data_IF_574605707515
#
_entry.id   IF_574605707515
#
_cell.length_a   1.000
_cell.length_b   1.000
_cell.length_c   1.000
_cell.angle_alpha   90.00
_cell.angle_beta   90.00
_cell.angle_gamma   90.00
#
_symmetry.space_group_name_H-M   'P 1'
#
loop_
_entity.id
_entity.type
_entity.pdbx_description
1 polymer ?
#
# COMPACT_ATOMS: atom_id res chain seq x y z
N UNK A 1 26.02 2.65 -17.84
CA UNK A 1 25.54 3.15 -18.98
C UNK A 1 26.39 4.64 -19.05
N UNK A 2 27.21 4.95 -19.78
CA UNK A 2 28.07 6.13 -19.72
C UNK A 2 27.61 7.06 -20.03
N UNK A 3 26.24 7.25 -20.95
CA UNK A 3 25.29 8.70 -21.03
C UNK A 3 24.29 8.81 -20.13
N UNK A 4 24.03 8.20 -19.49
CA UNK A 4 22.58 8.25 -18.47
C UNK A 4 23.07 8.47 -16.79
N UNK A 5 24.66 8.62 -16.67
CA UNK A 5 24.95 8.11 -15.36
C UNK A 5 24.89 7.05 -14.28
N UNK A 6 25.06 6.87 -13.14
CA UNK A 6 25.10 5.65 -12.38
C UNK A 6 23.56 5.55 -12.21
N UNK A 7 23.01 4.79 -11.60
CA UNK A 7 21.74 4.11 -11.13
C UNK A 7 21.95 3.39 -9.50
N UNK A 8 21.27 4.23 -8.70
CA UNK A 8 21.84 3.39 -7.42
C UNK A 8 20.21 3.14 -6.59
N UNK A 9 20.17 2.49 -5.67
CA UNK A 9 18.92 1.81 -5.19
C UNK A 9 19.32 2.40 -3.62
N UNK A 10 18.52 3.87 -2.99
CA UNK A 10 18.77 4.16 -1.99
C UNK A 10 18.05 2.99 -1.12
N UNK A 11 18.82 3.03 0.19
CA UNK A 11 18.04 2.40 2.18
C UNK A 11 16.70 2.66 1.68
N UNK A 12 15.81 3.48 1.57
CA UNK A 12 14.48 3.83 1.58
C UNK A 12 13.56 2.87 -0.16
N UNK A 13 14.52 2.70 -0.41
CA UNK A 13 13.79 1.75 -2.25
C UNK A 13 13.68 2.89 -2.93
N UNK A 14 14.21 3.65 -3.03
CA UNK A 14 14.31 4.79 -4.32
C UNK A 14 15.05 3.86 -5.37
N UNK A 15 14.86 4.38 -6.87
CA UNK A 15 15.60 4.37 -7.90
C UNK A 15 16.19 5.95 -8.57
N UNK A 16 17.70 6.01 -7.95
CA UNK A 16 17.95 7.27 -8.14
C UNK A 16 19.12 7.45 -9.14
N UNK A 17 18.88 8.27 -9.80
CA UNK A 17 20.27 8.33 -11.33
C UNK A 17 21.29 9.15 -10.61
N UNK A 18 22.71 9.63 -10.63
CA UNK A 18 23.67 10.55 -10.62
C UNK A 18 24.18 10.70 -12.34
N UNK A 19 23.97 11.55 -13.00
CA UNK A 19 24.38 12.34 -13.87
C UNK A 19 25.84 12.63 -13.75
N UNK A 20 26.47 12.70 -15.26
CA UNK A 20 28.03 13.09 -15.17
C UNK A 20 28.27 14.55 -14.03
N UNK A 21 27.35 15.25 -14.36
CA UNK A 21 27.74 16.60 -13.59
C UNK A 21 27.25 16.89 -12.22
N UNK A 22 26.93 15.31 -11.60
CA UNK A 22 26.58 15.43 -10.29
C UNK A 22 25.12 15.86 -10.01
N UNK A 23 24.24 16.11 -10.99
CA UNK A 23 23.08 16.36 -10.44
C UNK A 23 22.18 14.49 -10.34
N UNK A 24 21.63 15.17 -9.24
CA UNK A 24 20.86 13.71 -8.85
C UNK A 24 19.04 13.37 -9.49
N UNK A 25 19.01 12.58 -10.00
CA UNK A 25 17.53 12.58 -10.56
C UNK A 25 16.63 11.24 -9.51
N UNK A 26 15.48 11.59 -9.30
CA UNK A 26 15.25 10.41 -8.78
C UNK A 26 14.08 9.99 -9.28
N UNK A 27 13.80 8.56 -9.93
CA UNK A 27 13.36 7.53 -10.52
C UNK A 27 12.14 7.11 -9.45
N UNK A 28 10.85 7.10 -10.01
CA UNK A 28 9.69 6.07 -9.43
C UNK A 28 10.00 4.90 -10.26
N UNK A 29 9.94 3.81 -9.26
CA UNK A 29 9.75 2.49 -10.40
C UNK A 29 8.51 2.20 -10.78
N UNK A 30 8.36 2.57 -12.14
CA UNK A 30 6.99 1.78 -12.56
C UNK A 30 6.92 0.30 -12.43
N UNK A 31 5.79 -0.22 -12.41
CA UNK A 31 5.81 -1.79 -11.85
C UNK A 31 4.84 -1.80 -12.84
N UNK A 32 5.28 -2.76 -13.97
CA UNK A 32 4.63 -2.75 -15.11
C UNK A 32 3.20 -3.77 -14.76
N UNK A 33 2.45 -4.12 -13.82
CA UNK A 33 1.31 -4.81 -13.81
C UNK A 33 0.44 -3.94 -12.59
N UNK A 34 0.57 -2.70 -12.41
CA UNK A 34 -0.07 -1.85 -11.55
C UNK A 34 -0.66 -1.08 -12.49
N UNK A 35 -2.00 -0.99 -12.58
CA UNK A 35 -2.43 0.29 -13.08
C UNK A 35 -3.50 1.18 -12.20
N UNK A 36 -2.87 2.13 -12.15
CA UNK A 36 -3.04 3.69 -11.04
C UNK A 36 -4.70 4.10 -11.10
N UNK A 37 -5.37 3.84 -12.25
CA UNK A 37 -6.53 4.17 -12.59
C UNK A 37 -7.22 2.90 -11.75
N UNK A 38 -7.01 1.31 -11.62
CA UNK A 38 -7.83 0.52 -11.78
C UNK A 38 -7.24 -0.01 -10.16
N UNK A 39 -6.41 -0.14 -9.53
CA UNK A 39 -5.96 -0.74 -8.36
C UNK A 39 -5.45 -1.84 -8.73
N UNK A 40 -6.09 -2.53 -9.65
CA UNK A 40 -6.41 -4.34 -9.60
C UNK A 40 -4.91 -4.42 -10.75
N UNK A 41 -4.10 -5.85 -10.20
CA UNK A 41 -2.97 -5.60 -10.76
C UNK A 41 -3.37 -6.57 -12.20
N UNK A 42 -2.82 -6.57 -13.15
CA UNK A 42 -3.40 -7.45 -14.52
C UNK A 42 -2.54 -8.38 -14.31
N UNK A 43 -2.58 -9.72 -13.67
CA UNK A 43 -1.99 -11.11 -13.22
C UNK A 43 -2.86 -12.28 -14.11
N UNK A 44 -2.49 -12.96 -14.95
CA UNK A 44 -2.94 -14.16 -15.36
C UNK A 44 -2.24 -15.40 -13.95
N UNK A 45 -2.75 -16.01 -13.32
CA UNK A 45 -2.54 -17.09 -12.80
C UNK A 45 -2.09 -18.43 -13.59
N UNK A 46 -1.29 -19.17 -13.23
CA UNK A 46 -1.05 -20.33 -13.94
C UNK A 46 -2.11 -21.45 -14.02
N UNK A 47 -3.19 -21.05 -13.50
CA UNK A 47 -4.50 -21.63 -13.93
C UNK A 47 -5.43 -20.98 -14.78
N UNK A 48 -5.13 -19.91 -15.37
CA UNK A 48 -5.78 -19.37 -16.48
C UNK A 48 -6.80 -18.12 -15.77
N UNK A 49 -6.82 -18.47 -14.59
CA UNK A 49 -7.61 -17.19 -13.89
C UNK A 49 -6.97 -15.74 -13.63
N UNK A 50 -7.71 -15.08 -13.59
CA UNK A 50 -7.33 -13.55 -14.19
C UNK A 50 -7.19 -12.99 -12.23
N UNK A 51 -6.28 -12.01 -12.29
CA UNK A 51 -6.36 -11.70 -10.91
C UNK A 51 -7.44 -10.94 -10.24
N UNK A 52 -8.11 -10.91 -9.32
CA UNK A 52 -9.31 -9.95 -8.59
C UNK A 52 -9.03 -9.31 -7.66
N UNK A 53 -7.55 -9.36 -6.97
CA UNK A 53 -7.55 -8.53 -6.00
C UNK A 53 -6.42 -7.15 -6.39
N UNK A 54 -6.78 -6.61 -5.07
CA UNK A 54 -5.76 -5.22 -5.14
C UNK A 54 -4.43 -5.77 -4.31
N UNK A 55 -3.31 -5.42 -4.47
CA UNK A 55 -2.03 -5.18 -4.09
C UNK A 55 -1.83 -3.63 -3.54
N UNK A 56 -1.36 -4.02 -2.42
CA UNK A 56 -0.33 -2.71 -1.70
C UNK A 56 1.00 -3.00 -1.71
N UNK A 57 1.94 -2.39 -2.10
CA UNK A 57 3.37 -2.25 -1.89
C UNK A 57 4.26 -0.78 -1.81
N UNK A 58 3.23 -0.14 -1.30
CA UNK A 58 3.39 1.55 -0.70
C UNK A 58 4.21 0.84 0.69
N UNK A 59 4.98 2.39 1.17
CA UNK A 59 5.37 1.92 2.62
C UNK A 59 4.07 3.01 3.69
N UNK A 60 3.89 2.22 3.77
CA UNK A 60 2.61 3.53 5.21
C UNK A 60 3.05 4.82 5.73
N UNK A 61 4.07 5.63 5.01
CA UNK A 61 4.60 6.55 5.61
C UNK A 61 3.96 8.11 5.03
N UNK A 62 3.42 8.89 5.68
CA UNK A 62 2.83 9.90 5.14
C UNK A 62 4.38 11.09 5.05
N UNK A 63 4.35 10.93 3.74
CA UNK A 63 5.25 11.54 2.93
C UNK A 63 6.54 11.20 2.67
N UNK A 64 6.49 9.71 2.20
CA UNK A 64 7.49 9.22 1.72
C UNK A 64 7.73 8.91 0.66
N UNK A 65 8.70 9.77 -0.25
CA UNK A 65 9.04 9.50 -1.74
C UNK A 65 8.81 8.54 -2.38
N UNK A 66 9.18 7.69 -1.52
CA UNK A 66 9.21 6.03 -2.63
C UNK A 66 7.79 5.24 -2.07
N UNK A 67 7.80 4.69 -3.07
CA UNK A 67 6.14 3.61 -3.44
C UNK A 67 6.20 2.72 -3.03
N UNK A 68 7.51 1.83 -2.93
CA UNK A 68 7.90 0.05 -3.21
C UNK A 68 8.33 -0.38 -2.05
N UNK A 69 8.32 -1.13 -1.78
CA UNK A 69 9.49 -2.09 -0.78
C UNK A 69 9.59 -3.32 -1.26
N UNK A 70 11.06 -2.83 -1.18
CA UNK A 70 12.05 -4.18 -1.47
C UNK A 70 11.95 -5.46 -0.30
N UNK A 71 12.00 -6.38 -0.49
CA UNK A 71 12.30 -7.66 0.84
C UNK A 71 13.80 -8.28 0.62
N UNK A 72 14.09 -7.28 1.99
CA UNK A 72 15.56 -8.03 1.83
C UNK A 72 15.25 -9.26 3.15
N UNK A 73 14.16 -9.80 3.32
CA UNK A 73 14.04 -11.03 3.83
C UNK A 73 14.10 -12.27 3.22
N UNK A 74 13.40 -12.34 2.11
CA UNK A 74 14.18 -13.29 1.19
C UNK A 74 15.39 -13.97 0.94
N UNK A 75 15.99 -14.33 1.48
CA UNK A 75 17.50 -15.39 1.38
C UNK A 75 17.83 -15.59 -0.15
N UNK A 76 16.77 -16.45 -0.72
CA UNK A 76 16.94 -17.06 -2.04
C UNK A 76 15.34 -17.06 -2.67
N UNK A 77 15.99 -17.03 -4.40
CA UNK A 77 15.00 -17.55 -5.00
C UNK A 77 14.08 -19.39 -4.70
N UNK A 78 14.54 -19.99 -4.26
CA UNK A 78 14.74 -20.91 -3.77
C UNK A 78 13.12 -20.97 -2.80
N UNK A 79 12.76 -19.99 -2.08
CA UNK A 79 11.67 -19.94 -1.27
C UNK A 79 10.23 -19.78 -1.73
N UNK A 80 10.61 -19.32 -3.30
CA UNK A 80 9.48 -18.56 -4.59
C UNK A 80 9.23 -19.31 -5.12
N UNK A 81 8.17 -19.46 -5.84
CA UNK A 81 7.54 -20.28 -6.89
C UNK A 81 6.37 -19.41 -7.85
N UNK A 82 6.30 -19.37 -9.26
CA UNK A 82 5.94 -18.89 -9.91
C UNK A 82 4.79 -19.14 -9.58
N UNK A 83 3.57 -18.00 -9.87
CA UNK A 83 2.00 -18.43 -9.42
C UNK A 83 1.59 -18.31 -10.77
N UNK A 84 1.94 -16.83 -11.96
CA UNK A 84 1.85 -16.31 -12.73
C UNK A 84 2.23 -15.52 -13.68
N UNK A 85 1.88 -14.66 -14.71
CA UNK A 85 2.56 -13.98 -15.48
C UNK A 85 1.73 -12.42 -15.33
N UNK A 86 2.51 -11.48 -15.41
CA UNK A 86 2.05 -10.22 -15.34
C UNK A 86 1.65 -9.75 -17.30
N UNK A 87 0.47 -8.55 -17.03
CA UNK A 87 0.43 -8.46 -18.55
C UNK A 87 1.76 -7.89 -19.41
N UNK A 88 2.56 -7.80 -19.04
CA UNK A 88 4.08 -7.47 -19.73
C UNK A 88 5.28 -8.73 -19.58
N UNK A 89 4.40 -9.83 -19.43
CA UNK A 89 5.12 -11.66 -19.52
C UNK A 89 6.15 -11.33 -18.16
N UNK A 90 6.24 -10.42 -17.26
CA UNK A 90 7.10 -11.02 -16.17
C UNK A 90 6.24 -11.85 -15.68
N UNK A 91 7.41 -12.63 -14.63
CA UNK A 91 6.75 -13.81 -13.65
C UNK A 91 6.60 -13.30 -12.26
N UNK A 92 5.32 -13.64 -11.77
CA UNK A 92 4.78 -13.51 -10.46
C UNK A 92 5.18 -14.14 -9.72
N UNK A 93 5.51 -14.30 -8.35
CA UNK A 93 5.67 -15.77 -7.50
C UNK A 93 4.80 -15.35 -6.33
N UNK A 94 5.40 -16.51 -5.31
CA UNK A 94 4.55 -16.56 -3.83
C UNK A 94 5.50 -17.24 -2.84
N UNK A 95 5.40 -17.41 -1.64
CA UNK A 95 6.13 -18.52 -1.09
C UNK A 95 5.81 -19.42 -1.04
N UNK A 96 6.68 -20.68 -1.49
CA UNK A 96 6.44 -22.04 -1.59
C UNK A 96 5.77 -22.94 -0.05
N UNK A 97 6.39 -22.53 0.90
CA UNK A 97 5.75 -22.75 1.93
C UNK A 97 4.48 -21.75 2.58
N UNK A 98 3.46 -22.38 2.65
CA UNK A 98 2.27 -22.21 2.41
C UNK A 98 2.19 -21.73 4.28
N UNK A 99 3.09 -22.18 4.99
CA UNK A 99 2.90 -22.68 6.48
C UNK A 99 4.01 -21.43 7.10
N UNK A 100 4.77 -20.60 6.14
CA UNK A 100 6.23 -19.62 6.32
C UNK A 100 5.42 -19.10 7.34
N UNK A 101 6.27 -18.42 8.66
CA UNK A 101 5.79 -17.68 9.50
C UNK A 101 5.56 -16.21 9.16
N UNK A 102 6.13 -15.74 8.20
CA UNK A 102 5.51 -14.16 7.59
C UNK A 102 4.21 -14.60 7.26
N UNK A 103 3.58 -15.57 6.54
CA UNK A 103 2.08 -15.53 6.15
C UNK A 103 1.36 -15.95 7.71
N UNK A 104 1.50 -16.70 8.63
CA UNK A 104 0.86 -16.89 9.97
C UNK A 104 0.96 -15.75 10.82
N UNK A 105 2.53 -14.80 11.08
CA UNK A 105 2.15 -13.25 11.25
C UNK A 105 1.17 -12.25 10.45
N UNK A 106 0.77 -12.62 9.45
CA UNK A 106 0.14 -11.64 8.66
C UNK A 106 -1.28 -12.16 8.70
N UNK A 107 -1.59 -13.78 8.69
CA UNK A 107 -2.76 -13.79 9.12
C UNK A 107 -3.16 -13.52 10.10
N UNK A 108 -2.47 -13.75 11.44
CA UNK A 108 -2.62 -13.58 13.16
C UNK A 108 -2.89 -11.61 13.18
N UNK A 109 -2.26 -11.27 12.70
CA UNK A 109 -2.73 -9.38 12.59
C UNK A 109 -3.39 -9.29 11.93
N UNK A 110 -4.05 -9.22 10.80
CA UNK A 110 -4.73 -8.59 9.81
C UNK A 110 -5.78 -8.97 9.10
N UNK A 111 -5.68 -10.58 9.30
CA UNK A 111 -7.24 -11.06 9.14
C UNK A 111 -7.87 -11.20 10.20
N UNK A 112 -8.30 -9.81 10.51
CA UNK A 112 -9.33 -9.49 11.95
C UNK A 112 -9.77 -8.42 11.03
N UNK A 113 -11.58 -8.39 11.40
CA UNK A 113 -12.69 -6.95 11.31
C UNK A 113 -12.49 -6.76 12.91
N UNK A 114 -12.29 -5.50 12.91
CA UNK A 114 -12.92 -5.01 13.73
C UNK A 114 -14.90 -4.17 13.91
N UNK A 115 -15.82 -4.86 14.81
CA UNK A 115 -17.46 -4.66 14.36
C UNK A 115 -16.98 -3.95 15.47
N UNK A 116 -17.68 -2.79 15.72
CA UNK A 116 -18.15 -1.79 16.59
C UNK A 116 -19.74 -2.37 16.73
N UNK A 117 -20.46 -2.52 17.72
CA UNK A 117 -21.40 -2.93 18.10
C UNK A 117 -22.44 -1.32 18.49
N UNK A 118 -23.99 -1.43 18.73
CA UNK A 118 -24.35 -0.23 19.28
C UNK A 118 -23.55 0.76 20.40
N UNK A 119 -22.98 -0.66 21.18
CA UNK A 119 -22.39 0.26 22.46
C UNK A 119 -20.75 0.80 22.55
N UNK A 120 -20.67 0.95 21.00
CA UNK A 120 -18.71 0.93 20.46
C UNK A 120 -17.90 -0.18 20.77
N UNK A 121 -18.44 -1.12 21.24
CA UNK A 121 -17.44 -2.27 21.80
C UNK A 121 -16.79 -2.70 20.49
N UNK A 122 -15.84 -2.65 20.55
CA UNK A 122 -14.93 -3.03 19.18
C UNK A 122 -15.31 -5.04 19.68
N UNK A 123 -15.38 -5.96 18.73
CA UNK A 123 -15.67 -7.55 18.82
C UNK A 123 -14.69 -7.52 17.17
N UNK A 124 -13.52 -8.13 17.63
CA UNK A 124 -12.99 -8.87 16.49
C UNK A 124 -13.16 -10.30 16.11
N UNK A 125 -13.54 -9.96 14.70
CA UNK A 125 -13.31 -11.54 14.19
C UNK A 125 -12.92 -11.79 12.77
N UNK A 126 -12.44 -13.28 12.89
CA UNK A 126 -11.78 -13.73 11.89
C UNK A 126 -12.35 -13.42 10.59
N UNK A 127 -11.56 -12.47 9.82
CA UNK A 127 -12.11 -12.84 7.62
C UNK A 127 -12.70 -13.90 7.50
N UNK A 128 -10.92 -14.74 7.48
CA UNK A 128 -11.34 -15.92 6.41
C UNK A 128 -10.57 -16.86 7.45
N UNK A 129 -10.65 -18.11 7.06
CA UNK A 129 -10.14 -19.62 7.58
C UNK A 129 -8.37 -19.19 6.49
N UNK A 130 -7.04 -20.20 7.69
CA UNK A 130 -6.13 -20.06 7.30
C UNK A 130 -6.30 -20.47 5.24
N UNK A 131 -6.97 -21.42 5.18
CA UNK A 131 -6.81 -21.75 3.47
C UNK A 131 -7.69 -21.11 2.48
N UNK A 132 -8.53 -20.31 3.33
CA UNK A 132 -9.17 -18.97 2.29
C UNK A 132 -7.92 -17.79 2.39
N UNK A 133 -7.15 -17.68 3.49
CA UNK A 133 -6.52 -16.82 3.52
C UNK A 133 -5.21 -17.05 2.24
N UNK A 134 -5.00 -18.12 2.31
CA UNK A 134 -3.52 -18.57 1.19
C UNK A 134 -4.13 -18.08 0.69
N UNK A 135 -5.36 -19.25 -0.33
CA UNK A 135 -5.81 -18.69 -1.83
C UNK A 135 -5.81 -17.44 -2.24
N UNK A 136 -6.43 -16.28 -1.67
CA UNK A 136 -6.25 -15.35 -1.31
C UNK A 136 -4.85 -14.66 -2.29
N UNK A 137 -3.52 -15.38 -1.99
CA UNK A 137 -2.29 -15.14 -2.52
C UNK A 137 -2.42 -14.03 -1.87
N UNK A 138 -1.29 -13.97 -0.54
CA UNK A 138 -1.52 -12.56 0.43
C UNK A 138 -0.44 -11.68 0.13
N UNK A 139 0.77 -12.56 -0.42
CA UNK A 139 1.95 -11.95 -0.70
C UNK A 139 2.49 -12.39 -2.19
N UNK A 140 2.70 -11.31 -2.70
CA UNK A 140 3.14 -11.42 -4.32
C UNK A 140 4.15 -11.12 -4.39
N UNK A 141 5.28 -11.64 -5.40
CA UNK A 141 6.45 -11.12 -5.26
C UNK A 141 7.18 -10.75 -7.01
N UNK A 142 7.55 -9.87 -6.99
CA UNK A 142 8.01 -9.23 -8.78
C UNK A 142 9.77 -9.00 -8.63
N UNK A 143 10.63 -9.49 -9.63
CA UNK A 143 11.60 -9.33 -9.58
C UNK A 143 12.06 -8.14 -10.12
N UNK A 144 12.78 -6.88 -9.77
CA UNK A 144 12.48 -5.75 -10.64
C UNK A 144 13.45 -6.05 -11.96
N UNK A 145 13.54 -4.85 -12.36
CA UNK A 145 14.66 -4.95 -13.58
C UNK A 145 16.20 -4.97 -12.77
N UNK A 146 16.24 -3.82 -11.97
CA UNK A 146 17.39 -4.12 -10.95
C UNK A 146 17.92 -5.22 -10.03
N UNK A 147 17.19 -6.19 -10.39
CA UNK A 147 17.12 -7.71 -9.71
C UNK A 147 16.61 -7.87 -8.28
N UNK A 148 15.97 -6.55 -7.61
CA UNK A 148 15.55 -6.56 -6.17
C UNK A 148 14.49 -7.24 -6.16
N UNK A 149 13.55 -7.86 -5.46
CA UNK A 149 12.29 -8.71 -4.92
C UNK A 149 11.68 -7.69 -4.58
N UNK A 150 10.54 -7.17 -5.20
CA UNK A 150 9.33 -6.50 -4.55
C UNK A 150 8.33 -7.28 -3.86
N UNK A 151 8.07 -6.94 -2.59
CA UNK A 151 6.45 -7.88 -2.29
C UNK A 151 5.47 -6.49 -2.43
N UNK A 152 4.35 -7.10 -2.78
CA UNK A 152 3.23 -6.89 -2.59
C UNK A 152 2.42 -7.46 -1.65
N UNK A 153 1.56 -6.84 -1.15
CA UNK A 153 0.80 -7.13 0.29
C UNK A 153 -0.88 -7.00 -0.16
N UNK A 154 -1.51 -8.39 -0.51
CA UNK A 154 -3.00 -7.82 -0.91
C UNK A 154 -3.89 -7.15 0.21
N UNK A 155 -4.57 -6.22 -0.29
CA UNK A 155 -5.09 -5.07 0.34
C UNK A 155 -5.86 -5.35 1.35
N UNK A 156 -6.69 -6.73 1.27
CA UNK A 156 -7.49 -7.11 2.48
C UNK A 156 -6.45 -7.35 3.54
N UNK A 157 -5.37 -7.69 3.56
CA UNK A 157 -4.54 -8.17 4.51
C UNK A 157 -3.37 -6.81 5.08
N UNK A 158 -3.66 -5.46 3.58
CA UNK A 158 -2.20 -4.42 4.16
C UNK A 158 -3.27 -3.70 5.51
N UNK A 159 -1.88 -3.66 6.12
CA UNK A 159 -2.15 -2.34 7.23
C UNK A 159 -2.96 -1.22 7.04
N UNK A 160 -3.88 -1.00 7.32
CA UNK A 160 -4.20 0.73 6.56
C UNK A 160 -2.95 1.23 7.11
N UNK A 161 -2.53 2.63 6.34
CA UNK A 161 -2.05 3.06 6.45
C UNK A 161 -2.08 4.22 7.64
N UNK A 162 -1.46 4.58 8.87
CA UNK A 162 -1.79 6.11 9.71
C UNK A 162 -2.16 6.68 8.49
N UNK A 163 -3.74 7.32 8.53
CA UNK A 163 -3.62 8.64 8.43
C UNK A 163 -3.33 9.62 8.61
N UNK A 164 -2.06 10.58 8.58
CA UNK A 164 -1.82 11.77 9.07
C UNK A 164 -2.96 12.78 9.74
N UNK A 165 -3.44 13.08 10.08
CA UNK A 165 -4.54 14.40 10.51
C UNK A 165 -4.85 14.67 9.05
N UNK A 166 -6.04 14.68 8.89
CA UNK A 166 -6.31 16.07 7.69
C UNK A 166 -6.24 17.56 8.43
N UNK A 167 -5.59 17.97 7.63
CA UNK A 167 -5.82 19.32 7.98
C UNK A 167 -6.17 20.25 6.84
N UNK A 168 -7.48 20.70 7.20
CA UNK A 168 -8.30 21.82 6.23
C UNK A 168 -7.88 22.90 6.67
N UNK A 169 -7.36 23.94 5.71
CA UNK A 169 -7.02 25.02 5.09
C UNK A 169 -8.30 25.90 4.72
N UNK A 170 -8.50 27.15 4.93
CA UNK A 170 -9.68 28.14 5.36
C UNK A 170 -9.19 28.93 4.35
N UNK A 171 -9.10 29.47 3.33
CA UNK A 171 -8.65 30.87 2.96
C UNK A 171 -9.88 31.74 2.28
N UNK A 172 -10.60 32.49 2.93
CA UNK A 172 -11.46 33.74 3.00
C UNK A 172 -10.95 34.94 2.17
N UNK A 173 -11.52 35.51 1.90
CA UNK A 173 -10.98 36.73 1.42
C UNK A 173 -11.49 37.73 2.26
N UNK A 174 -12.54 37.62 3.07
CA UNK A 174 -13.16 38.37 3.81
C UNK A 174 -13.50 37.39 5.42
N UNK A 175 -13.37 38.07 6.78
CA UNK A 175 -13.90 37.31 7.60
C UNK A 175 -15.27 36.74 7.11
N UNK A 176 -15.15 35.65 7.52
CA UNK A 176 -16.86 34.69 6.93
C UNK A 176 -17.39 33.74 7.90
N UNK A 177 -18.00 33.00 8.43
CA UNK A 177 -18.73 32.62 9.40
C UNK A 177 -19.09 30.95 8.55
N UNK A 178 -18.27 29.83 8.24
CA UNK A 178 -18.79 28.73 7.57
C UNK A 178 -19.27 27.50 8.55
N UNK A 179 -19.85 26.77 8.32
CA UNK A 179 -20.25 25.47 8.51
C UNK A 179 -19.48 24.18 7.85
N UNK A 180 -18.72 23.67 8.43
CA UNK A 180 -17.67 22.72 8.02
C UNK A 180 -18.38 21.15 7.95
N UNK A 181 -19.22 20.64 6.62
CA UNK A 181 -19.44 19.32 6.77
C UNK A 181 -18.99 18.40 6.55
N UNK A 182 -18.35 17.27 7.00
CA UNK A 182 -17.46 15.77 6.37
C UNK A 182 -18.39 15.01 5.46
N UNK A 183 -18.02 14.35 4.59
CA UNK A 183 -19.15 13.10 3.75
C UNK A 183 -17.67 12.31 4.16
N UNK A 184 -17.95 11.59 5.28
CA UNK A 184 -17.44 10.23 5.35
C UNK A 184 -17.57 9.22 4.67
N UNK A 185 -16.35 8.49 3.94
CA UNK A 185 -16.67 6.95 3.92
C UNK A 185 -16.35 6.00 5.21
N UNK A 186 -16.78 5.87 6.52
CA UNK A 186 -16.37 5.40 7.93
C UNK A 186 -16.80 6.34 9.08
N UNK A 187 -16.44 6.64 10.10
CA UNK A 187 -16.83 7.47 10.99
C UNK A 187 -15.60 7.76 11.85
N UNK A 188 -15.68 8.69 12.83
CA UNK A 188 -15.01 9.71 13.30
C UNK A 188 -14.86 8.93 15.14
N UNK A 189 -13.55 8.45 15.50
CA UNK A 189 -13.20 8.00 16.41
C UNK A 189 -12.99 9.06 17.40
N UNK A 190 -12.70 10.25 17.13
CA UNK A 190 -12.38 11.48 17.71
C UNK A 190 -11.96 12.57 17.12
N UNK A 191 -12.41 13.73 17.34
CA UNK A 191 -12.10 15.39 16.84
C UNK A 191 -11.98 16.22 18.12
N UNK A 192 -11.38 17.33 17.82
CA UNK A 192 -11.51 18.32 18.62
C UNK A 192 -11.24 19.49 17.38
N UNK A 193 -12.28 20.64 17.47
CA UNK A 193 -13.00 20.30 18.79
C UNK A 193 -14.34 19.33 18.25
N UNK A 194 -15.20 19.17 19.02
CA UNK A 194 -16.27 17.63 19.05
C UNK A 194 -17.24 17.95 17.90
N UNK A 195 -17.26 17.08 17.18
CA UNK A 195 -17.98 16.90 15.49
C UNK A 195 -19.17 16.35 15.86
N UNK A 196 -20.53 17.48 15.82
CA UNK A 196 -22.03 17.11 15.91
C UNK A 196 -22.34 16.74 14.77
N UNK A 197 -22.82 18.41 13.98
CA UNK A 197 -23.13 17.73 12.82
C UNK A 197 -22.68 19.17 11.74
N UNK A 198 -21.32 18.96 12.03
CA UNK A 198 -20.31 19.92 11.25
C UNK A 198 -19.46 21.03 12.57
N UNK A 199 -18.21 21.30 11.95
CA UNK A 199 -18.20 22.43 12.51
C UNK A 199 -18.57 24.35 12.10
N UNK A 200 -18.70 24.64 13.39
CA UNK A 200 -18.98 26.09 12.92
C UNK A 200 -17.41 26.83 13.87
N UNK A 201 -16.93 27.50 12.01
CA UNK A 201 -15.65 28.03 12.50
C UNK A 201 -15.77 29.34 11.79
N UNK A 202 -15.60 30.63 11.82
CA UNK A 202 -15.07 31.90 11.47
C UNK A 202 -13.37 31.72 10.98
N UNK A 203 -13.16 32.13 9.54
CA UNK A 203 -12.07 32.12 8.76
C UNK A 203 -12.06 33.34 9.10
N UNK A 204 -10.64 33.92 8.77
CA UNK A 204 -9.97 35.01 8.42
C UNK A 204 -9.19 34.80 7.16
N UNK A 205 -9.21 35.91 7.17
CA UNK A 205 -7.99 35.79 5.83
C UNK A 205 -6.48 36.23 6.46
N UNK A 206 -5.55 35.37 5.77
CA UNK A 206 -4.27 35.50 6.23
C UNK A 206 -3.37 37.10 5.76
#
# INVERSE_FOLDING_TARGET
NDQLGDFYLTKNGCVVVELPDHTVIDYNLVIPFISYENRVPDITFSNGNKNQNEYDFTTPTCGGLCTYLTTIDLKTESELEVIGKAAGGDSVYRLKDQNDSRLQELYKNENTMAYYNADMQSQKVSKYSYDEFIKLNPYIFWKSPLGEWIKFTNSKFAVLAEMCKPVIYLYPQTTTDLNLKLKLHGFLTKTEPLYQDGWQVSAEPN
#
